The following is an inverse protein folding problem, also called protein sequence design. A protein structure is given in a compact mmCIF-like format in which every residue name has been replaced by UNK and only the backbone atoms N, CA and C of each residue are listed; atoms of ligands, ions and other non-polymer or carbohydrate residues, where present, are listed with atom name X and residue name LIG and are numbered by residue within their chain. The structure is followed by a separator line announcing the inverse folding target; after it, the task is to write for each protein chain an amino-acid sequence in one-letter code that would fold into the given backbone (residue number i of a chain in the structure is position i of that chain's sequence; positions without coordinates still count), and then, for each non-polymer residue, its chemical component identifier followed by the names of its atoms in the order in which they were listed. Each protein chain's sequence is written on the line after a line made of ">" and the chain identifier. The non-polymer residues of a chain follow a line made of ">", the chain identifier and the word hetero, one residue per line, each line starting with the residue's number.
data_IF_313840342221
#
_entry.id   IF_313840342221
#
_cell.length_a   1.000
_cell.length_b   1.000
_cell.length_c   1.000
_cell.angle_alpha   90.00
_cell.angle_beta   90.00
_cell.angle_gamma   90.00
#
_symmetry.space_group_name_H-M   'P 1'
#
loop_
_entity.id
_entity.type
_entity.pdbx_description
1 polymer ?
#
# COMPACT_ATOMS: atom_id res chain seq x y z
N UNK A 1 -3.73 10.65 19.68
CA UNK A 1 -3.55 9.91 18.14
C UNK A 1 -3.42 8.43 18.51
N UNK A 2 -1.83 8.47 19.09
CA UNK A 2 -1.78 7.03 19.83
C UNK A 2 -2.70 5.89 20.16
N UNK A 3 -3.64 6.14 21.39
CA UNK A 3 -4.90 5.55 21.69
C UNK A 3 -5.62 5.21 20.58
N UNK A 4 -6.04 5.71 19.90
CA UNK A 4 -7.10 5.84 18.59
C UNK A 4 -6.14 4.26 18.22
N UNK A 5 -5.06 4.29 17.59
CA UNK A 5 -4.29 3.53 16.54
C UNK A 5 -3.98 2.11 17.16
N UNK A 6 -3.99 2.23 19.16
CA UNK A 6 -3.83 0.77 19.59
C UNK A 6 -5.13 0.15 19.08
N UNK A 7 -6.10 0.22 19.07
CA UNK A 7 -6.86 -0.75 18.14
C UNK A 7 -6.82 -1.28 16.92
N UNK A 8 -6.60 -0.93 16.09
CA UNK A 8 -6.44 -1.11 14.57
C UNK A 8 -5.91 -2.38 14.33
N UNK A 9 -6.85 -3.56 13.96
CA UNK A 9 -6.38 -4.87 13.40
C UNK A 9 -6.17 -5.00 12.10
N UNK A 10 -6.97 -3.73 11.14
CA UNK A 10 -7.15 -4.26 9.68
C UNK A 10 -6.92 -2.42 9.03
N UNK A 11 -5.76 -2.71 7.87
CA UNK A 11 -5.20 -1.18 7.38
C UNK A 11 -5.69 -1.85 6.03
N UNK A 12 -6.78 -0.91 5.53
CA UNK A 12 -7.41 -0.69 3.67
C UNK A 12 -6.39 0.34 3.16
N UNK A 13 -6.13 -0.19 1.89
CA UNK A 13 -5.08 0.88 1.30
C UNK A 13 -5.86 0.50 -0.08
N UNK A 14 -6.18 1.89 -0.96
CA UNK A 14 -6.48 2.21 -2.45
C UNK A 14 -4.97 2.12 -3.00
N UNK A 15 -5.22 1.70 -4.36
CA UNK A 15 -3.87 1.32 -4.85
C UNK A 15 -3.43 3.04 -5.52
N UNK A 16 -4.41 3.36 -6.22
CA UNK A 16 -3.73 4.40 -7.28
C UNK A 16 -3.98 5.56 -6.21
N UNK A 17 -2.80 6.64 -6.09
CA UNK A 17 -2.77 7.37 -5.76
C UNK A 17 -2.74 7.39 -4.17
N UNK A 18 -2.50 6.31 -3.48
CA UNK A 18 -2.40 5.80 -2.26
C UNK A 18 -0.82 5.22 -2.34
N UNK A 19 -0.75 3.62 -2.83
CA UNK A 19 0.44 3.15 -3.22
C UNK A 19 1.27 3.32 -4.32
N UNK A 20 0.73 4.35 -5.55
CA UNK A 20 1.29 5.04 -6.52
C UNK A 20 1.15 6.23 -6.26
N UNK A 21 1.50 6.96 -7.07
CA UNK A 21 1.55 8.12 -7.17
C UNK A 21 0.19 8.78 -8.36
N UNK A 22 -0.07 7.57 -8.33
CA UNK A 22 -1.09 8.39 -9.25
C UNK A 22 -1.75 7.60 -10.58
N UNK A 23 0.18 7.91 -11.22
CA UNK A 23 0.42 7.74 -12.92
C UNK A 23 0.03 6.79 -12.98
N UNK A 24 -0.33 6.27 -14.35
CA UNK A 24 -0.89 4.89 -15.56
C UNK A 24 0.00 5.44 -16.48
N UNK A 25 0.88 4.27 -16.66
CA UNK A 25 2.16 4.72 -17.71
C UNK A 25 1.57 2.78 -18.78
N UNK A 26 1.00 3.40 -19.93
CA UNK A 26 1.25 1.99 -21.10
C UNK A 26 2.87 2.13 -21.61
N UNK A 27 2.52 0.70 -22.47
CA UNK A 27 3.79 0.38 -22.87
C UNK A 27 3.67 -0.05 -24.40
N UNK A 28 3.82 0.00 -25.88
CA UNK A 28 3.76 0.34 -26.83
C UNK A 28 2.92 -1.12 -27.14
N UNK A 29 2.96 -2.11 -26.39
CA UNK A 29 1.90 -3.42 -26.07
C UNK A 29 0.74 -3.51 -25.83
N UNK A 30 0.03 -2.06 -24.68
CA UNK A 30 -0.81 -1.83 -24.54
C UNK A 30 -1.11 -2.24 -22.82
N UNK A 31 0.33 -2.61 -22.51
CA UNK A 31 0.62 -3.06 -20.94
C UNK A 31 0.59 -1.90 -20.40
N UNK A 32 -0.05 -2.08 -19.05
CA UNK A 32 -0.03 -0.99 -18.27
C UNK A 32 0.88 -1.39 -16.92
N UNK A 33 1.57 -0.52 -16.85
CA UNK A 33 2.43 -0.82 -15.53
C UNK A 33 2.28 0.36 -14.50
N UNK A 34 2.45 -0.14 -13.29
CA UNK A 34 2.29 0.91 -12.15
C UNK A 34 3.43 0.84 -11.09
N UNK A 35 3.87 1.57 -10.92
CA UNK A 35 4.95 1.82 -9.95
C UNK A 35 4.81 2.09 -8.49
N UNK A 36 5.44 1.30 -7.54
CA UNK A 36 5.02 1.36 -6.14
C UNK A 36 6.89 1.70 -5.24
N UNK A 37 6.29 2.19 -3.83
CA UNK A 37 7.26 2.38 -3.34
C UNK A 37 7.58 1.14 -2.46
N UNK A 38 9.19 0.59 -2.53
CA UNK A 38 10.00 -0.21 -1.77
C UNK A 38 9.82 -0.04 0.00
N UNK A 39 9.93 0.92 0.03
CA UNK A 39 9.28 1.57 1.26
C UNK A 39 8.34 1.07 2.21
N UNK A 40 6.74 1.36 1.50
CA UNK A 40 5.54 1.09 1.95
C UNK A 40 5.55 -0.86 1.97
N UNK A 41 5.76 -1.26 0.59
CA UNK A 41 6.43 -2.73 0.99
C UNK A 41 6.96 -3.46 1.96
N UNK A 42 8.02 -2.55 2.68
CA UNK A 42 8.00 -2.70 4.12
C UNK A 42 7.55 -2.68 4.86
N UNK A 43 6.81 -1.53 5.28
CA UNK A 43 6.01 -1.12 6.42
C UNK A 43 4.74 -1.57 5.91
N UNK A 44 4.36 -2.50 4.86
CA UNK A 44 3.06 -3.17 4.99
C UNK A 44 3.62 -4.47 5.38
N UNK A 45 4.75 -5.47 5.34
CA UNK A 45 5.28 -6.35 6.11
C UNK A 45 5.20 -6.34 7.17
N UNK A 46 5.78 -5.17 7.74
CA UNK A 46 5.86 -4.86 9.60
C UNK A 46 4.82 -5.23 10.07
N UNK A 47 3.69 -4.28 9.71
CA UNK A 47 2.41 -4.72 9.80
C UNK A 47 1.86 -5.60 9.86
N UNK A 48 1.91 -6.30 9.38
CA UNK A 48 1.66 -7.57 8.64
C UNK A 48 1.75 -9.16 10.30
N UNK A 49 3.49 -8.44 10.09
CA UNK A 49 4.37 -9.53 11.47
C UNK A 49 3.87 -8.86 12.52
N UNK A 50 3.23 -7.55 12.50
CA UNK A 50 2.61 -7.45 14.35
C UNK A 50 1.33 -7.45 14.21
N UNK A 51 1.11 -8.49 13.52
CA UNK A 51 -0.82 -8.92 13.31
C UNK A 51 -1.45 -7.95 13.07
N UNK A 52 -1.32 -6.87 12.00
CA UNK A 52 -2.20 -6.33 11.51
C UNK A 52 -2.48 -6.43 10.61
N UNK A 53 -3.56 -7.22 10.00
CA UNK A 53 -4.24 -7.81 8.55
C UNK A 53 -4.04 -6.07 7.53
N UNK A 54 -3.79 -6.98 6.52
CA UNK A 54 -3.83 -5.77 5.10
C UNK A 54 -4.33 -5.81 4.21
N UNK A 55 -5.15 -4.95 3.41
CA UNK A 55 -5.97 -5.37 2.16
C UNK A 55 -6.24 -4.23 1.51
#
# INVERSE_FOLDING_TARGET
>A
MTDRLRRVKLLLLDADGVLTDGSIIYNDAGSEIKAFNVKDGLGIRLLMTAGIQVG
#
